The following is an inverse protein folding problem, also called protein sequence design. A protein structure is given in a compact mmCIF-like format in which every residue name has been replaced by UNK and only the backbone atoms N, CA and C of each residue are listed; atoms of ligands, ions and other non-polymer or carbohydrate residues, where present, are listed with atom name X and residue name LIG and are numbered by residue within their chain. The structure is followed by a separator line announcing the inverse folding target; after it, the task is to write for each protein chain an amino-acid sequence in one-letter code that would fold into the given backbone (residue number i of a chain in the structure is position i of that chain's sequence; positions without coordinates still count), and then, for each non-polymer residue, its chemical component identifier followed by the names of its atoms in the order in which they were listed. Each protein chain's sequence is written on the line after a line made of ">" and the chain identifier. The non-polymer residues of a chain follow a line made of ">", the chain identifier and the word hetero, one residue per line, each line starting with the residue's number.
data_IF_699341530628
#
_entry.id   IF_699341530628
#
_cell.length_a   1.000
_cell.length_b   1.000
_cell.length_c   1.000
_cell.angle_alpha   90.00
_cell.angle_beta   90.00
_cell.angle_gamma   90.00
#
_symmetry.space_group_name_H-M   'P 1'
#
loop_
_entity.id
_entity.type
_entity.pdbx_description
1 polymer ?
#
# COMPACT_ATOMS: atom_id res chain seq x y z
N UNK A 1 29.36 -70.93 -51.00
CA UNK A 1 28.16 -70.62 -49.95
C UNK A 1 28.79 -70.37 -49.23
N UNK A 2 28.09 -69.34 -48.57
CA UNK A 2 28.06 -68.36 -47.60
C UNK A 2 26.98 -67.55 -47.56
N UNK A 3 26.28 -67.42 -46.65
CA UNK A 3 24.40 -66.93 -46.56
C UNK A 3 25.09 -65.17 -45.49
N UNK A 4 24.42 -64.08 -46.48
CA UNK A 4 24.22 -63.08 -45.34
C UNK A 4 23.65 -63.85 -44.29
N UNK A 5 23.84 -62.61 -43.36
CA UNK A 5 23.04 -62.99 -41.72
C UNK A 5 23.32 -61.08 -41.14
N UNK A 6 21.65 -60.66 -41.33
CA UNK A 6 21.43 -59.13 -41.14
C UNK A 6 21.48 -59.39 -40.09
N UNK A 7 22.65 -58.44 -39.06
CA UNK A 7 22.42 -58.20 -37.58
C UNK A 7 21.85 -56.88 -37.03
N UNK A 8 20.13 -56.60 -37.48
CA UNK A 8 20.01 -55.13 -36.80
C UNK A 8 20.49 -55.06 -35.33
N UNK A 9 20.78 -53.91 -34.89
CA UNK A 9 21.60 -53.70 -33.82
C UNK A 9 20.42 -52.61 -33.38
N UNK A 10 19.45 -52.80 -32.51
CA UNK A 10 18.47 -51.92 -32.19
C UNK A 10 19.37 -50.65 -31.24
N UNK A 11 18.94 -49.34 -31.70
CA UNK A 11 19.51 -48.36 -30.41
C UNK A 11 18.52 -48.10 -29.73
N UNK A 12 19.03 -48.38 -28.65
CA UNK A 12 17.85 -48.16 -27.18
C UNK A 12 18.25 -46.83 -27.39
N UNK A 13 17.27 -45.88 -27.08
CA UNK A 13 17.63 -44.34 -26.58
C UNK A 13 17.28 -44.32 -25.18
N UNK A 14 18.16 -43.72 -24.70
CA UNK A 14 17.85 -43.35 -23.59
C UNK A 14 17.30 -41.87 -23.30
N UNK A 15 16.30 -41.55 -22.77
CA UNK A 15 15.52 -40.37 -22.67
C UNK A 15 16.19 -40.46 -21.30
N UNK A 16 16.74 -39.26 -20.96
CA UNK A 16 17.30 -39.02 -19.85
C UNK A 16 16.59 -37.54 -19.33
N UNK A 17 15.17 -38.01 -18.39
CA UNK A 17 14.15 -36.84 -17.82
C UNK A 17 15.09 -35.92 -16.67
N UNK A 18 15.51 -35.24 -17.37
CA UNK A 18 16.01 -33.71 -16.73
C UNK A 18 14.37 -33.28 -15.77
N UNK A 19 14.95 -34.04 -14.20
CA UNK A 19 14.18 -33.39 -13.13
C UNK A 19 14.64 -32.25 -12.95
N UNK A 20 13.26 -31.26 -14.06
CA UNK A 20 12.74 -29.66 -13.50
C UNK A 20 12.79 -29.31 -12.20
N UNK A 21 13.81 -29.56 -11.35
CA UNK A 21 13.53 -28.90 -9.79
C UNK A 21 12.78 -27.47 -9.72
N UNK A 22 11.95 -27.28 -9.06
CA UNK A 22 10.69 -26.30 -8.94
C UNK A 22 12.63 -24.69 -9.00
N UNK A 23 11.83 -23.68 -10.01
CA UNK A 23 13.16 -22.94 -10.23
C UNK A 23 12.68 -21.91 -9.12
N UNK A 24 14.17 -21.70 -8.38
CA UNK A 24 13.98 -20.47 -7.06
C UNK A 24 13.18 -19.75 -7.68
N UNK A 25 11.94 -19.57 -6.42
CA UNK A 25 11.20 -18.37 -6.62
C UNK A 25 12.27 -17.24 -6.09
N UNK A 26 12.21 -16.37 -7.09
CA UNK A 26 13.22 -15.21 -6.56
C UNK A 26 12.17 -14.27 -5.67
N UNK A 27 12.50 -14.36 -4.67
CA UNK A 27 11.69 -13.07 -3.67
C UNK A 27 11.51 -12.17 -4.08
N UNK A 28 10.58 -11.74 -4.53
CA UNK A 28 9.65 -10.48 -5.06
C UNK A 28 10.81 -9.39 -4.22
N UNK A 29 11.65 -8.75 -4.84
CA UNK A 29 12.31 -7.49 -4.21
C UNK A 29 11.13 -6.45 -3.94
N UNK A 30 10.70 -6.09 -2.77
CA UNK A 30 9.91 -5.16 -2.32
C UNK A 30 10.81 -3.56 -2.39
N UNK A 31 10.85 -2.93 -3.16
CA UNK A 31 11.12 -1.83 -3.39
C UNK A 31 10.11 -0.65 -2.58
N UNK A 32 10.94 0.10 -1.18
CA UNK A 32 9.87 0.89 -0.72
C UNK A 32 10.66 2.91 -0.96
N UNK A 33 9.57 3.50 -1.15
CA UNK A 33 9.82 4.83 -1.93
C UNK A 33 9.49 5.21 -0.06
N UNK A 34 10.16 6.22 0.78
CA UNK A 34 9.74 6.32 2.26
C UNK A 34 10.98 6.89 2.70
N UNK A 35 10.25 8.49 2.84
CA UNK A 35 11.25 9.38 3.39
C UNK A 35 11.07 9.20 5.15
N UNK A 36 11.79 10.22 5.98
CA UNK A 36 11.40 10.44 6.82
C UNK A 36 10.13 11.61 7.68
N UNK A 37 9.50 11.41 6.55
CA UNK A 37 8.48 12.26 6.27
C UNK A 37 7.51 12.59 5.05
N UNK A 38 6.47 12.58 5.00
CA UNK A 38 5.20 12.66 3.69
C UNK A 38 6.00 14.06 2.81
N UNK A 39 6.59 14.67 3.27
CA UNK A 39 7.70 15.40 2.14
C UNK A 39 8.75 15.06 1.53
N UNK A 40 9.73 14.34 2.30
CA UNK A 40 10.83 13.51 2.17
C UNK A 40 10.01 12.68 0.91
N UNK A 41 9.22 11.22 1.21
CA UNK A 41 8.51 10.78 0.55
C UNK A 41 8.49 10.89 -0.63
N UNK A 42 7.32 12.38 -0.98
CA UNK A 42 7.22 12.93 -2.22
C UNK A 42 8.38 13.62 -2.92
N UNK A 43 9.66 13.64 -2.39
CA UNK A 43 11.20 14.35 -3.02
C UNK A 43 11.60 12.44 -3.78
N UNK A 44 11.30 11.75 -2.80
CA UNK A 44 12.17 10.16 -3.03
C UNK A 44 11.28 9.78 -4.32
N UNK A 45 10.21 10.10 -4.35
CA UNK A 45 9.04 9.55 -5.57
C UNK A 45 9.38 10.04 -6.94
N UNK A 46 9.27 11.45 -6.54
CA UNK A 46 10.07 12.44 -7.92
C UNK A 46 11.49 11.96 -8.79
N UNK A 47 12.01 11.67 -7.79
CA UNK A 47 13.41 10.91 -7.99
C UNK A 47 13.46 9.82 -9.30
N UNK A 48 12.41 9.12 -8.69
CA UNK A 48 12.05 7.46 -9.44
C UNK A 48 11.24 7.93 -10.59
N UNK A 49 11.21 9.21 -11.23
CA UNK A 49 10.40 9.94 -12.38
C UNK A 49 11.26 10.67 -13.32
N UNK A 50 11.04 10.20 -14.15
CA UNK A 50 12.04 11.29 -15.75
C UNK A 50 11.80 12.39 -14.97
N UNK A 51 13.09 13.55 -15.67
CA UNK A 51 12.55 14.76 -15.48
C UNK A 51 11.67 15.08 -16.26
N UNK A 52 10.74 16.02 -15.67
CA UNK A 52 9.51 16.47 -16.45
C UNK A 52 9.77 18.43 -16.23
N UNK A 53 9.44 19.37 -17.05
CA UNK A 53 9.07 20.74 -17.51
C UNK A 53 8.18 20.74 -16.19
N UNK A 54 7.47 20.84 -15.29
CA UNK A 54 6.39 21.30 -14.59
C UNK A 54 6.96 20.66 -13.11
N UNK A 55 6.72 21.17 -12.37
CA UNK A 55 6.43 21.00 -10.83
C UNK A 55 4.93 21.62 -10.37
N UNK A 56 4.09 20.10 -9.52
CA UNK A 56 2.89 20.77 -8.87
C UNK A 56 3.08 20.59 -7.67
N UNK A 57 2.85 21.82 -6.58
CA UNK A 57 2.85 21.46 -5.27
C UNK A 57 1.56 21.11 -4.42
N UNK A 58 1.16 20.65 -3.76
CA UNK A 58 0.12 20.11 -3.06
C UNK A 58 0.45 20.12 -1.51
N UNK A 59 -0.82 20.09 -1.18
CA UNK A 59 -0.38 20.26 0.78
C UNK A 59 -0.40 19.10 1.09
N UNK A 60 0.81 18.84 1.59
CA UNK A 60 0.58 17.75 2.43
C UNK A 60 -0.27 17.08 3.59
N UNK A 61 -0.78 17.97 4.08
CA UNK A 61 -1.58 18.71 5.30
C UNK A 61 -3.21 18.71 4.61
N UNK A 62 -3.80 18.62 3.79
CA UNK A 62 -4.95 18.95 3.12
C UNK A 62 -5.39 18.64 1.17
N UNK A 63 -5.84 17.32 1.75
CA UNK A 63 -5.65 16.49 0.52
C UNK A 63 -7.15 17.00 -0.71
N UNK A 64 -7.97 18.00 -0.43
CA UNK A 64 -9.04 18.28 -1.23
C UNK A 64 -8.25 18.83 -2.95
N UNK A 65 -8.16 19.78 -2.67
CA UNK A 65 -7.16 20.66 -3.72
C UNK A 65 -6.30 19.98 -4.92
N UNK A 66 -5.83 18.75 -4.21
CA UNK A 66 -4.75 18.06 -4.57
C UNK A 66 -5.10 16.60 -5.24
N UNK A 67 -6.42 15.71 -4.98
CA UNK A 67 -6.99 14.38 -5.58
C UNK A 67 -7.37 14.55 -6.59
N UNK A 68 -7.30 15.52 -7.73
CA UNK A 68 -7.83 15.28 -9.37
C UNK A 68 -6.54 15.99 -9.57
N UNK A 69 -5.09 16.22 -9.11
CA UNK A 69 -3.79 16.73 -10.19
C UNK A 69 -3.40 15.36 -10.59
N UNK A 70 -3.29 14.15 -10.26
CA UNK A 70 -2.76 13.07 -10.54
C UNK A 70 -2.82 13.08 -12.22
N UNK A 71 -4.01 12.66 -12.96
CA UNK A 71 -3.87 13.17 -14.25
C UNK A 71 -3.45 14.03 -14.92
N UNK A 72 -3.62 15.35 -14.57
CA UNK A 72 -2.78 17.04 -14.54
C UNK A 72 -1.61 16.57 -15.15
N UNK A 73 -0.98 16.37 -13.67
CA UNK A 73 0.80 15.80 -13.67
C UNK A 73 1.14 14.89 -14.52
N UNK A 74 0.60 13.92 -14.74
CA UNK A 74 0.44 12.48 -15.41
C UNK A 74 0.58 13.23 -16.70
N UNK A 75 -0.38 13.90 -17.59
CA UNK A 75 -0.40 14.85 -18.91
C UNK A 75 0.73 15.38 -19.29
N UNK A 76 1.16 16.19 -18.45
CA UNK A 76 2.10 16.99 -18.09
C UNK A 76 3.62 16.54 -18.24
N UNK A 77 3.76 15.18 -17.69
CA UNK A 77 5.16 14.72 -17.44
C UNK A 77 5.19 15.45 -16.15
N UNK A 78 4.97 15.74 -15.32
CA UNK A 78 5.05 17.06 -14.19
C UNK A 78 5.09 16.30 -12.79
N UNK A 79 6.04 16.67 -12.10
CA UNK A 79 6.47 15.66 -10.52
C UNK A 79 5.39 16.85 -9.61
N UNK A 80 4.78 15.80 -8.36
CA UNK A 80 3.86 16.28 -7.40
C UNK A 80 4.67 16.01 -6.33
N UNK A 81 5.13 17.24 -5.64
CA UNK A 81 5.39 17.43 -4.45
C UNK A 81 4.92 17.83 -3.18
N UNK A 82 5.15 17.59 -2.16
CA UNK A 82 4.17 17.90 -1.14
C UNK A 82 4.19 18.96 -0.18
N UNK A 83 3.81 20.24 0.10
CA UNK A 83 4.43 21.39 0.86
C UNK A 83 3.43 21.38 2.04
N UNK A 84 4.29 22.09 3.15
CA UNK A 84 3.24 22.73 4.54
C UNK A 84 2.58 24.17 3.77
N UNK A 85 1.27 24.79 4.38
CA UNK A 85 0.00 25.51 4.08
C UNK A 85 1.22 26.78 3.95
N UNK A 86 2.16 27.18 4.64
CA UNK A 86 2.84 28.23 4.97
C UNK A 86 4.19 28.44 4.84
N UNK A 87 4.88 27.34 4.00
CA UNK A 87 5.90 26.98 3.38
C UNK A 87 6.69 25.89 3.03
N UNK A 88 7.41 25.96 1.68
CA UNK A 88 8.57 24.26 1.55
C UNK A 88 9.15 24.20 2.00
N UNK A 89 9.26 23.19 2.88
CA UNK A 89 10.06 21.88 3.20
C UNK A 89 11.77 22.38 2.43
N UNK A 90 12.47 22.30 3.50
CA UNK A 90 14.11 22.26 2.97
C UNK A 90 13.97 21.36 1.82
N UNK A 91 13.85 19.91 2.19
CA UNK A 91 14.07 18.99 1.15
C UNK A 91 13.24 19.08 -0.30
N UNK A 92 11.69 19.54 -0.18
CA UNK A 92 11.04 19.61 -1.35
C UNK A 92 11.54 21.11 -1.98
N UNK A 93 12.06 22.41 -1.72
CA UNK A 93 13.24 23.55 -2.14
C UNK A 93 14.32 22.91 -2.61
N UNK A 94 15.13 22.11 -2.28
CA UNK A 94 16.46 21.45 -3.10
C UNK A 94 15.79 20.54 -4.18
N UNK A 95 14.88 19.93 -4.54
CA UNK A 95 14.62 18.96 -5.33
C UNK A 95 13.59 19.33 -6.02
N UNK A 96 12.74 20.90 -6.03
CA UNK A 96 12.30 22.01 -6.62
C UNK A 96 13.45 22.47 -7.39
N UNK A 97 14.58 22.94 -7.28
CA UNK A 97 16.00 23.56 -7.36
C UNK A 97 16.58 22.12 -8.77
N UNK A 98 16.88 20.70 -7.78
CA UNK A 98 17.43 19.91 -9.04
C UNK A 98 16.71 19.72 -9.61
N UNK A 99 15.31 19.73 -10.28
CA UNK A 99 14.28 19.57 -11.60
C UNK A 99 14.86 20.30 -12.20
N UNK A 100 14.94 21.85 -11.53
CA UNK A 100 15.09 23.18 -12.75
C UNK A 100 13.92 23.21 -13.62
N UNK A 101 12.64 23.27 -13.00
CA UNK A 101 11.37 23.29 -14.10
C UNK A 101 10.78 24.45 -15.06
N UNK A 102 10.55 24.85 -15.99
CA UNK A 102 9.97 25.55 -16.00
C UNK A 102 8.65 26.07 -15.97
N UNK A 103 8.10 25.71 -15.24
CA UNK A 103 6.67 26.01 -14.21
C UNK A 103 6.50 25.34 -13.07
N UNK A 104 6.42 26.09 -12.18
CA UNK A 104 5.60 25.68 -10.63
C UNK A 104 4.08 26.06 -10.56
N UNK A 105 3.58 24.86 -10.44
CA UNK A 105 1.78 25.02 -10.14
C UNK A 105 1.75 24.83 -8.94
N UNK A 106 1.50 26.01 -8.19
CA UNK A 106 0.54 25.87 -6.59
C UNK A 106 -0.69 25.34 -6.87
N UNK A 107 -1.31 24.09 -6.18
CA UNK A 107 -2.37 23.91 -5.81
C UNK A 107 -3.15 23.76 -4.96
N UNK A 108 -4.24 24.51 -5.24
CA UNK A 108 -5.56 25.49 -3.96
C UNK A 108 -5.50 27.19 -3.80
N UNK A 109 -6.68 27.55 -3.21
CA UNK A 109 -6.52 28.83 -2.83
C UNK A 109 -5.31 28.94 -1.58
N UNK A 110 -5.18 30.35 -1.65
CA UNK A 110 -4.26 31.07 -0.72
C UNK A 110 -4.67 30.46 0.89
N UNK A 111 -5.61 30.25 1.04
CA UNK A 111 -6.51 29.40 2.33
C UNK A 111 -5.81 28.03 2.29
N UNK A 112 -5.89 27.29 1.50
CA UNK A 112 -4.94 25.95 1.54
C UNK A 112 -3.66 26.39 1.38
N UNK A 113 -2.78 26.89 0.66
CA UNK A 113 -1.20 27.26 0.24
C UNK A 113 -1.02 28.40 0.42
N UNK A 114 -0.90 29.34 1.65
CA UNK A 114 -0.18 30.76 1.74
C UNK A 114 0.65 31.31 0.43
N UNK A 115 0.36 32.57 0.16
CA UNK A 115 1.46 33.52 -0.85
C UNK A 115 3.04 33.08 -0.67
N UNK A 116 3.17 32.63 0.74
CA UNK A 116 4.30 32.00 1.03
C UNK A 116 5.33 31.01 0.40
N UNK A 117 3.89 30.26 -0.19
CA UNK A 117 4.35 29.31 -1.08
C UNK A 117 4.69 29.56 -2.56
N UNK A 118 4.32 30.45 -2.66
CA UNK A 118 4.34 30.30 -4.74
C UNK A 118 6.14 31.37 -4.60
N UNK A 119 5.96 32.33 -3.65
CA UNK A 119 7.29 33.32 -2.90
C UNK A 119 8.85 32.03 -3.05
N UNK A 120 8.43 31.69 -2.12
CA UNK A 120 9.68 30.33 -1.65
C UNK A 120 9.57 29.58 -3.17
N UNK A 121 8.63 29.37 -3.77
CA UNK A 121 8.67 28.71 -5.18
C UNK A 121 9.94 28.92 -6.12
N UNK A 122 9.09 30.54 -6.44
CA UNK A 122 10.22 31.40 -7.25
C UNK A 122 11.13 31.66 -6.58
N UNK A 123 11.62 31.40 -5.49
CA UNK A 123 12.99 31.76 -4.94
C UNK A 123 13.98 30.36 -5.47
N UNK A 124 13.23 29.17 -5.32
CA UNK A 124 13.64 27.81 -5.46
C UNK A 124 13.55 27.66 -6.92
N UNK A 125 13.27 28.09 -7.71
CA UNK A 125 13.18 28.16 -9.42
C UNK A 125 13.00 29.51 -10.07
N UNK A 126 14.08 30.53 -9.91
CA UNK A 126 14.29 31.78 -10.64
C UNK A 126 14.01 31.79 -12.04
N UNK A 127 14.10 30.65 -12.63
CA UNK A 127 13.32 30.99 -14.07
C UNK A 127 11.87 30.28 -14.78
N UNK A 128 10.99 29.72 -13.52
CA UNK A 128 10.25 28.90 -13.81
C UNK A 128 8.80 30.27 -13.77
N UNK A 129 7.79 30.16 -14.49
CA UNK A 129 6.20 30.64 -14.02
C UNK A 129 5.52 30.15 -13.10
N UNK A 130 5.33 30.82 -11.95
CA UNK A 130 4.89 30.07 -10.87
C UNK A 130 3.23 30.71 -10.83
N UNK A 131 2.55 29.47 -11.10
CA UNK A 131 1.16 29.51 -11.20
C UNK A 131 0.59 29.23 -10.44
N UNK A 132 -0.81 29.68 -10.05
CA UNK A 132 -1.90 28.94 -9.51
C UNK A 132 -2.92 28.66 -9.64
N UNK A 133 -3.52 27.10 -9.33
CA UNK A 133 -5.06 26.46 -9.49
C UNK A 133 -5.81 26.53 -8.66
N UNK A 134 -6.50 27.36 -7.90
CA UNK A 134 -7.13 27.11 -6.86
C UNK A 134 -8.78 27.44 -7.29
N UNK A 135 -9.73 26.94 -7.16
CA UNK A 135 -10.86 27.35 -7.24
C UNK A 135 -11.54 28.01 -5.92
N UNK A 136 -12.91 28.47 -5.75
CA UNK A 136 -13.48 28.54 -4.35
C UNK A 136 -13.57 27.55 -3.62
N UNK A 137 -13.58 26.13 -4.17
CA UNK A 137 -13.64 24.70 -3.30
C UNK A 137 -13.09 23.66 -3.90
N UNK A 138 -12.90 22.55 -3.14
CA UNK A 138 -12.66 21.49 -3.99
C UNK A 138 -13.39 21.02 -5.52
N UNK A 139 -14.30 21.35 -5.57
CA UNK A 139 -15.13 20.92 -7.08
C UNK A 139 -14.50 21.82 -8.12
N UNK A 140 -14.72 23.15 -7.77
CA UNK A 140 -14.12 24.11 -8.61
C UNK A 140 -12.48 23.87 -9.08
N UNK A 141 -11.86 23.82 -7.70
CA UNK A 141 -10.57 23.39 -7.92
C UNK A 141 -9.83 21.89 -8.95
N UNK A 142 -10.90 21.37 -8.64
CA UNK A 142 -10.89 20.13 -9.68
C UNK A 142 -11.32 20.05 -11.32
N UNK A 143 -11.88 20.94 -11.58
CA UNK A 143 -12.51 21.61 -13.19
C UNK A 143 -11.79 22.40 -13.55
N UNK A 144 -10.98 23.38 -13.09
CA UNK A 144 -10.18 24.04 -13.48
C UNK A 144 -8.42 22.99 -13.76
N UNK A 145 -8.61 22.16 -12.83
CA UNK A 145 -7.30 20.99 -12.97
C UNK A 145 -8.05 20.60 -14.51
N UNK A 146 -9.08 19.80 -14.64
CA UNK A 146 -9.38 19.43 -15.94
C UNK A 146 -9.85 20.16 -17.38
N UNK A 147 -10.07 21.72 -16.85
CA UNK A 147 -9.73 22.50 -17.73
C UNK A 147 -8.23 23.16 -18.67
N UNK A 148 -7.01 22.88 -17.65
CA UNK A 148 -5.84 22.69 -17.75
C UNK A 148 -5.41 21.59 -18.80
N UNK A 149 -5.52 20.00 -18.60
CA UNK A 149 -5.88 19.57 -18.87
C UNK A 149 -6.05 19.24 -20.80
N UNK A 150 -7.07 19.53 -21.08
CA UNK A 150 -7.86 19.96 -22.10
C UNK A 150 -7.46 20.54 -23.20
N UNK A 151 -6.34 21.79 -22.46
CA UNK A 151 -5.50 22.59 -23.20
C UNK A 151 -4.71 21.76 -24.07
N UNK A 152 -4.04 20.94 -23.34
CA UNK A 152 -2.82 19.80 -24.51
C UNK A 152 -3.29 18.37 -24.73
N UNK A 153 -4.83 18.11 -24.62
CA UNK A 153 -5.07 16.70 -24.60
C UNK A 153 -6.53 16.67 -24.55
N UNK A 154 -6.99 16.01 -25.72
CA UNK A 154 -8.46 15.11 -26.00
C UNK A 154 -9.12 14.61 -24.98
N UNK A 155 -9.69 14.91 -23.83
CA UNK A 155 -10.21 14.22 -22.40
C UNK A 155 -11.60 13.71 -22.71
N UNK A 156 -12.05 11.93 -23.14
CA UNK A 156 -12.85 11.58 -23.40
C UNK A 156 -13.38 10.71 -22.14
N UNK A 157 -12.86 10.40 -21.04
CA UNK A 157 -13.04 9.49 -20.10
C UNK A 157 -12.93 10.55 -18.61
N UNK A 158 -13.92 10.68 -18.12
CA UNK A 158 -13.94 11.72 -16.73
C UNK A 158 -14.06 10.74 -15.69
N UNK A 159 -13.43 10.13 -14.59
CA UNK A 159 -13.73 10.12 -13.45
C UNK A 159 -14.50 11.06 -12.32
N UNK A 160 -15.49 10.58 -11.83
CA UNK A 160 -16.33 11.73 -10.53
C UNK A 160 -16.07 11.47 -9.76
N UNK A 161 -14.96 11.31 -8.55
CA UNK A 161 -15.27 11.03 -7.17
C UNK A 161 -15.44 12.02 -6.05
N UNK A 162 -15.69 10.96 -5.30
CA UNK A 162 -16.10 12.05 -3.91
C UNK A 162 -15.26 13.09 -3.54
N UNK A 163 -15.30 14.03 -3.72
CA UNK A 163 -14.63 15.54 -2.82
C UNK A 163 -14.77 15.49 -1.35
N UNK A 164 -15.44 14.52 -0.53
CA UNK A 164 -15.26 14.81 1.30
C UNK A 164 -14.74 13.53 1.74
N UNK A 165 -14.29 12.42 0.74
CA UNK A 165 -13.30 11.25 1.26
C UNK A 165 -12.05 11.20 -0.03
N UNK A 166 -10.74 10.32 -0.10
CA UNK A 166 -9.84 10.50 -0.41
C UNK A 166 -9.63 9.31 -1.53
N UNK A 167 -9.76 7.88 -0.58
CA UNK A 167 -9.12 6.84 -1.05
C UNK A 167 -9.59 6.95 -2.51
N UNK A 168 -10.87 6.19 -2.75
CA UNK A 168 -11.58 5.66 -4.24
C UNK A 168 -10.89 7.00 -5.10
N UNK A 169 -10.83 7.93 -5.04
CA UNK A 169 -9.92 9.07 -5.67
C UNK A 169 -8.54 9.02 -6.09
N UNK A 170 -7.84 8.35 -5.05
CA UNK A 170 -6.59 8.10 -5.20
C UNK A 170 -6.14 6.52 -6.26
N UNK A 171 -7.11 5.87 -6.27
CA UNK A 171 -6.91 4.43 -7.20
C UNK A 171 -7.44 5.14 -8.58
N UNK A 172 -8.70 5.89 -8.66
CA UNK A 172 -8.98 6.09 -9.78
C UNK A 172 -7.96 7.18 -10.59
N UNK A 173 -7.72 7.92 -9.77
CA UNK A 173 -6.64 8.84 -10.12
C UNK A 173 -5.39 8.39 -10.76
N UNK A 174 -4.82 7.36 -10.42
CA UNK A 174 -3.46 6.68 -10.27
C UNK A 174 -4.30 6.11 -12.36
N UNK A 175 -5.33 5.63 -12.55
CA UNK A 175 -5.58 4.85 -13.95
C UNK A 175 -5.32 6.20 -14.75
N UNK A 176 -6.29 7.24 -14.03
CA UNK A 176 -6.83 8.50 -15.25
C UNK A 176 -5.76 9.20 -15.51
N UNK A 177 -4.73 9.06 -14.65
CA UNK A 177 -3.31 9.53 -14.78
C UNK A 177 -2.75 8.46 -15.72
N UNK A 178 -2.47 7.12 -16.29
CA UNK A 178 -1.85 6.52 -16.93
C UNK A 178 -2.61 6.43 -18.00
N UNK A 179 -3.92 6.62 -18.14
CA UNK A 179 -4.96 6.42 -19.44
C UNK A 179 -4.99 7.65 -20.24
N UNK A 180 -4.90 8.60 -19.60
CA UNK A 180 -4.75 10.08 -19.95
C UNK A 180 -6.28 10.65 -19.50
N UNK A 181 -7.19 9.75 -18.56
CA UNK A 181 -8.75 10.34 -18.68
C UNK A 181 -8.56 11.75 -17.69
N UNK A 182 -9.43 12.29 -17.25
CA UNK A 182 -9.84 13.18 -16.40
C UNK A 182 -10.52 12.59 -15.25
N UNK A 183 -9.97 13.70 -14.23
CA UNK A 183 -10.88 13.41 -12.75
C UNK A 183 -11.41 14.81 -12.37
N UNK A 184 -12.75 14.52 -11.86
CA UNK A 184 -13.42 15.53 -11.16
C UNK A 184 -13.68 15.43 -9.74
N UNK A 185 -13.85 15.90 -8.89
CA UNK A 185 -14.66 15.76 -7.32
C UNK A 185 -15.91 16.25 -7.76
N UNK A 186 -16.80 15.75 -6.56
CA UNK A 186 -18.25 15.96 -6.46
C UNK A 186 -18.41 15.83 -5.02
N UNK A 187 -19.16 17.19 -3.90
CA UNK A 187 -19.81 16.79 -2.89
C UNK A 187 -21.49 16.33 -2.77
N UNK A 188 -21.97 16.19 -4.26
CA UNK A 188 -23.45 15.69 -4.11
C UNK A 188 -23.74 16.36 -5.60
N UNK A 189 -24.77 16.06 -5.95
CA UNK A 189 -25.66 16.98 -7.33
C UNK A 189 -26.12 18.27 -7.17
N UNK A 190 -25.19 19.05 -6.48
CA UNK A 190 -25.96 20.49 -6.18
C UNK A 190 -26.16 21.30 -7.55
N UNK A 191 -26.69 22.54 -7.21
CA UNK A 191 -26.62 23.09 -8.64
C UNK A 191 -25.06 23.94 -9.18
N UNK A 192 -24.11 24.18 -8.84
CA UNK A 192 -23.01 24.60 -9.00
C UNK A 192 -22.25 23.36 -9.62
N UNK A 193 -22.16 21.51 -9.00
CA UNK A 193 -21.73 21.12 -9.42
C UNK A 193 -22.51 20.77 -11.00
N UNK A 194 -23.71 20.73 -11.37
CA UNK A 194 -24.74 20.72 -12.52
C UNK A 194 -24.04 21.69 -13.55
N UNK A 195 -23.85 22.77 -13.18
CA UNK A 195 -23.57 24.00 -13.84
C UNK A 195 -22.03 23.70 -14.10
N UNK A 196 -21.29 23.62 -13.36
CA UNK A 196 -19.57 23.21 -13.99
C UNK A 196 -19.40 22.13 -14.66
N UNK A 197 -20.00 20.92 -14.42
CA UNK A 197 -19.53 19.64 -15.18
C UNK A 197 -20.34 19.50 -16.46
N UNK A 198 -21.79 20.19 -16.89
CA UNK A 198 -22.41 20.43 -18.16
C UNK A 198 -21.79 21.56 -18.81
N UNK A 199 -20.94 22.65 -18.27
CA UNK A 199 -20.45 23.55 -19.23
C UNK A 199 -18.74 22.34 -19.49
N UNK A 200 -18.39 21.97 -18.83
CA UNK A 200 -17.38 20.61 -19.63
C UNK A 200 -17.52 19.55 -20.02
N UNK A 201 -19.17 19.22 -20.59
CA UNK A 201 -19.14 17.73 -21.12
C UNK A 201 -18.90 17.55 -22.39
N UNK A 202 -18.41 18.76 -22.98
CA UNK A 202 -17.77 18.28 -24.86
C UNK A 202 -17.11 17.60 -24.83
N UNK A 203 -16.77 16.93 -25.33
CA UNK A 203 -15.87 15.56 -25.91
C UNK A 203 -15.54 14.65 -25.19
N UNK A 204 -16.65 14.35 -23.96
CA UNK A 204 -16.58 13.56 -22.70
C UNK A 204 -17.28 12.66 -23.47
N UNK A 205 -17.22 11.48 -23.49
CA UNK A 205 -18.02 9.52 -23.69
C UNK A 205 -18.69 8.78 -22.60
N UNK A 206 -17.49 9.27 -21.57
CA UNK A 206 -17.55 7.96 -20.54
C UNK A 206 -17.40 8.75 -19.02
N UNK A 207 -18.65 8.78 -18.56
CA UNK A 207 -17.84 9.05 -16.80
C UNK A 207 -17.98 7.56 -15.82
N UNK A 208 -16.83 7.44 -15.32
CA UNK A 208 -16.48 6.50 -14.25
C UNK A 208 -16.74 7.25 -12.30
N UNK A 209 -17.47 6.47 -12.09
CA UNK A 209 -17.76 6.58 -10.39
C UNK A 209 -16.68 5.97 -9.72
N UNK A 210 -16.04 5.78 -9.14
CA UNK A 210 -15.11 4.99 -8.16
C UNK A 210 -15.93 5.08 -7.41
N UNK A 211 -16.14 4.05 -6.32
CA UNK A 211 -17.26 3.74 -4.78
C UNK A 211 -18.35 3.58 -4.77
N UNK A 212 -19.33 2.93 -3.64
CA UNK A 212 -20.10 2.87 -3.36
C UNK A 212 -21.04 4.20 -3.49
N UNK A 213 -22.51 3.73 -3.47
CA UNK A 213 -23.51 5.14 -3.53
C UNK A 213 -23.38 5.99 -2.14
N UNK A 214 -22.45 5.25 -1.04
CA UNK A 214 -22.36 5.87 -0.19
C UNK A 214 -20.72 7.20 0.05
N UNK A 215 -20.14 7.08 -1.14
CA UNK A 215 -19.14 7.56 -1.33
C UNK A 215 -19.46 8.82 -2.33
N UNK A 216 -20.11 8.11 -3.32
CA UNK A 216 -21.26 9.57 -4.39
C UNK A 216 -22.41 8.79 -4.68
N UNK A 217 -23.09 10.17 -4.75
CA UNK A 217 -24.53 9.47 -4.02
C UNK A 217 -25.21 9.27 -5.45
N UNK A 218 -26.38 8.46 -5.01
CA UNK A 218 -27.13 8.24 -6.84
C UNK A 218 -27.49 8.88 -7.56
N UNK A 219 -28.05 10.28 -6.62
CA UNK A 219 -28.14 11.44 -7.22
C UNK A 219 -27.17 12.09 -8.69
N UNK A 220 -25.71 11.97 -7.89
CA UNK A 220 -24.56 12.24 -9.17
C UNK A 220 -24.88 11.21 -10.30
N UNK A 221 -24.64 10.22 -9.69
CA UNK A 221 -24.82 8.83 -11.21
C UNK A 221 -26.41 9.41 -12.17
N UNK A 222 -27.89 9.70 -11.22
CA UNK A 222 -28.57 9.77 -12.29
C UNK A 222 -28.43 11.16 -12.97
N UNK A 223 -27.59 12.57 -12.57
CA UNK A 223 -27.24 13.34 -12.96
C UNK A 223 -26.41 13.29 -14.14
N UNK A 224 -25.29 12.62 -14.41
CA UNK A 224 -24.94 12.23 -15.45
C UNK A 224 -25.34 11.11 -16.34
N UNK A 225 -26.36 10.48 -15.98
CA UNK A 225 -26.68 9.79 -16.71
C UNK A 225 -27.77 10.33 -17.87
N UNK A 226 -28.01 11.70 -17.36
CA UNK A 226 -29.15 12.60 -18.14
C UNK A 226 -28.83 13.23 -19.41
N UNK A 227 -26.98 13.25 -19.22
CA UNK A 227 -26.35 13.91 -20.26
C UNK A 227 -26.05 12.64 -21.43
N UNK A 228 -26.69 11.86 -21.39
CA UNK A 228 -26.73 10.99 -22.75
C UNK A 228 -25.58 10.15 -22.66
N UNK A 229 -24.38 10.45 -22.14
CA UNK A 229 -22.73 9.49 -21.95
C UNK A 229 -22.88 8.43 -20.98
N UNK A 230 -22.04 7.51 -21.76
CA UNK A 230 -21.95 5.59 -20.60
C UNK A 230 -21.06 6.44 -19.43
N UNK A 231 -22.30 5.75 -18.51
CA UNK A 231 -21.95 6.02 -16.58
C UNK A 231 -21.58 4.45 -16.27
N UNK A 232 -20.35 4.02 -15.96
CA UNK A 232 -19.79 3.07 -15.41
C UNK A 232 -19.51 3.64 -13.26
N UNK A 233 -20.23 2.73 -12.45
CA UNK A 233 -19.58 3.10 -11.00
C UNK A 233 -18.95 1.41 -10.73
N UNK A 234 -17.53 1.41 -10.16
CA UNK A 234 -17.00 0.94 -9.67
C UNK A 234 -17.05 0.43 -7.77
N UNK A 235 -18.12 0.08 -7.46
CA UNK A 235 -18.83 -0.19 -6.31
C UNK A 235 -17.24 -1.15 -5.28
N UNK A 236 -16.85 -1.08 -4.15
CA UNK A 236 -16.60 -1.96 -3.27
C UNK A 236 -17.25 -1.97 -1.98
N UNK A 237 -17.05 -2.94 -1.32
CA UNK A 237 -17.39 -2.95 0.57
C UNK A 237 -16.26 -2.20 0.87
N UNK A 238 -15.46 -1.68 0.83
CA UNK A 238 -14.76 -1.06 1.19
C UNK A 238 -13.69 -0.27 0.27
N UNK A 239 -12.81 0.57 0.87
CA UNK A 239 -11.60 1.59 -0.02
C UNK A 239 -11.18 0.70 -0.78
N UNK A 240 -10.88 -0.45 -0.23
CA UNK A 240 -9.58 -1.59 -0.92
C UNK A 240 -9.94 -2.58 -1.81
N UNK A 241 -11.55 -2.65 -1.55
CA UNK A 241 -12.19 -3.50 -2.60
C UNK A 241 -12.58 -2.78 -3.74
N UNK A 242 -12.58 -1.30 -3.65
CA UNK A 242 -13.04 -0.58 -4.34
C UNK A 242 -11.45 -0.31 -5.28
N UNK A 243 -10.21 0.23 -4.96
CA UNK A 243 -9.32 0.00 -5.90
C UNK A 243 -8.82 -1.38 -6.39
N UNK A 244 -9.17 -2.30 -6.35
CA UNK A 244 -8.87 -3.61 -6.69
C UNK A 244 -10.47 -3.51 -7.86
N UNK A 245 -11.07 -3.13 -7.76
CA UNK A 245 -12.77 -3.03 -8.84
C UNK A 245 -12.44 -2.40 -9.87
N UNK A 246 -11.50 -1.35 -9.97
CA UNK A 246 -11.15 -0.02 -10.49
C UNK A 246 -10.07 -0.82 -11.53
N UNK A 247 -8.90 -1.73 -10.58
CA UNK A 247 -7.82 -2.18 -11.12
C UNK A 247 -7.97 -3.46 -12.66
N UNK A 248 -8.82 -4.31 -11.54
CA UNK A 248 -9.65 -4.83 -12.70
C UNK A 248 -10.39 -4.97 -13.46
N UNK A 249 -10.56 -3.31 -14.15
CA UNK A 249 -11.24 -2.80 -15.23
C UNK A 249 -10.04 -2.65 -16.41
N UNK A 250 -9.18 -1.87 -15.67
CA UNK A 250 -7.98 -1.10 -16.19
C UNK A 250 -7.04 -1.50 -16.31
N UNK A 251 -6.44 -2.70 -15.28
CA UNK A 251 -5.22 -2.87 -15.50
C UNK A 251 -5.53 -4.81 -16.36
N UNK A 252 -5.11 -5.25 -17.25
CA UNK A 252 -5.09 -6.39 -17.84
C UNK A 252 -4.39 -7.64 -17.30
N UNK A 253 -4.80 -8.60 -17.51
CA UNK A 253 -4.42 -9.61 -17.01
C UNK A 253 -2.91 -10.18 -17.79
N UNK A 254 -1.79 -10.43 -17.08
CA UNK A 254 -0.66 -10.88 -16.95
C UNK A 254 0.33 -9.50 -17.48
N UNK A 255 0.02 -8.43 -17.51
CA UNK A 255 0.39 -7.41 -17.77
C UNK A 255 2.03 -7.42 -17.45
N UNK A 256 2.03 -7.70 -16.39
CA UNK A 256 3.50 -7.60 -15.87
C UNK A 256 3.80 -6.85 -14.92
N UNK A 257 4.50 -6.46 -14.80
CA UNK A 257 5.46 -4.96 -13.51
C UNK A 257 5.35 -4.92 -12.34
N UNK A 258 5.35 -4.07 -11.84
CA UNK A 258 5.29 -3.86 -10.51
C UNK A 258 3.46 -3.68 -9.74
N UNK A 259 3.03 -3.92 -8.47
CA UNK A 259 2.33 -3.42 -8.02
C UNK A 259 2.49 -1.92 -7.04
N UNK A 260 1.56 -0.94 -7.13
CA UNK A 260 2.27 0.46 -6.21
C UNK A 260 1.24 0.06 -5.10
N UNK A 261 1.63 0.62 -3.77
CA UNK A 261 1.21 0.28 -2.80
C UNK A 261 1.21 1.11 -1.91
N UNK A 262 -0.17 1.96 -1.55
CA UNK A 262 -0.41 2.61 -0.44
C UNK A 262 -1.26 2.60 0.66
N UNK A 263 -1.11 3.43 1.63
CA UNK A 263 -2.20 3.20 2.87
C UNK A 263 -3.39 3.80 2.02
N UNK A 264 -4.72 2.70 2.61
CA UNK A 264 -5.95 3.51 2.77
C UNK A 264 -6.15 4.74 3.53
N UNK A 265 -5.56 5.05 4.63
CA UNK A 265 -5.86 5.38 5.61
C UNK A 265 -4.93 6.98 6.04
N UNK A 266 -4.19 7.11 5.52
CA UNK A 266 -3.21 8.25 5.23
C UNK A 266 -2.96 8.86 3.86
N UNK A 267 -3.61 9.95 3.29
CA UNK A 267 -3.56 10.09 1.61
C UNK A 267 -2.60 10.51 1.52
N UNK A 268 -1.16 11.01 1.84
CA UNK A 268 -0.14 11.88 1.15
C UNK A 268 1.11 11.11 0.55
N UNK A 269 1.38 10.00 0.99
CA UNK A 269 1.72 9.13 0.57
C UNK A 269 1.09 8.91 -0.99
N UNK A 270 -0.27 7.98 -1.06
CA UNK A 270 -1.39 7.92 -2.12
C UNK A 270 -1.07 8.49 -3.17
N UNK A 271 -1.42 9.82 -2.76
CA UNK A 271 -1.60 10.74 -3.57
C UNK A 271 -0.28 11.28 -4.85
N UNK A 272 0.56 11.05 -4.13
CA UNK A 272 2.13 11.12 -5.01
C UNK A 272 2.17 9.84 -5.80
N UNK A 273 2.02 8.56 -4.87
CA UNK A 273 1.52 7.39 -5.46
C UNK A 273 0.59 7.25 -6.70
N UNK A 274 -0.17 8.20 -7.13
CA UNK A 274 -0.74 7.97 -8.14
C UNK A 274 -0.23 9.18 -9.39
N UNK A 275 0.81 9.66 -8.87
CA UNK A 275 1.07 10.39 -10.05
C UNK A 275 2.41 9.14 -10.37
N UNK A 276 3.04 8.97 -9.63
CA UNK A 276 3.83 7.88 -10.04
C UNK A 276 3.65 6.69 -10.53
N UNK A 277 2.52 5.99 -10.10
CA UNK A 277 1.79 5.11 -10.31
C UNK A 277 1.48 4.93 -12.00
N UNK A 278 0.65 5.92 -12.47
CA UNK A 278 0.24 6.92 -13.28
C UNK A 278 1.45 6.99 -14.46
N UNK A 279 2.53 7.38 -14.30
CA UNK A 279 3.36 7.88 -14.91
C UNK A 279 4.54 6.47 -15.13
N UNK A 280 4.22 5.34 -14.39
CA UNK A 280 5.28 4.64 -14.38
C UNK A 280 4.55 3.47 -15.17
N UNK A 281 2.97 3.39 -15.79
CA UNK A 281 1.96 2.65 -16.10
C UNK A 281 1.79 1.39 -15.01
N UNK A 282 2.17 1.52 -13.78
CA UNK A 282 2.25 0.65 -12.85
C UNK A 282 0.61 0.70 -11.96
N UNK A 283 0.01 -0.14 -11.83
CA UNK A 283 -1.73 -0.23 -11.26
C UNK A 283 -1.20 0.40 -9.70
N UNK A 284 -1.99 1.02 -9.03
CA UNK A 284 -2.15 1.34 -7.24
C UNK A 284 -3.26 1.06 -6.55
N UNK A 285 -2.79 -0.33 -5.49
CA UNK A 285 -3.57 -0.32 -4.73
C UNK A 285 -3.46 0.19 -3.27
N UNK A 286 -4.53 -0.36 -2.76
CA UNK A 286 -4.70 0.31 -1.32
C UNK A 286 -4.16 -0.20 -0.28
N UNK A 287 -3.75 -0.36 0.70
CA UNK A 287 -3.91 -1.86 2.25
C UNK A 287 -4.47 -0.51 3.43
N UNK A 288 -4.18 -1.47 4.75
CA UNK A 288 -4.33 -1.11 6.07
C UNK A 288 -3.22 -0.79 6.55
N UNK A 289 -2.67 -0.07 6.93
CA UNK A 289 -1.26 0.15 7.73
C UNK A 289 -0.90 -0.85 8.50
N UNK A 290 -1.54 -2.15 8.95
CA UNK A 290 -1.08 -3.33 9.58
C UNK A 290 -1.01 -4.70 9.19
N UNK A 291 -1.93 -4.35 8.01
CA UNK A 291 -1.93 -6.35 6.97
C UNK A 291 -3.07 -5.58 5.72
N UNK A 292 -2.96 -6.93 4.66
CA UNK A 292 -3.46 -6.37 3.68
C UNK A 292 -5.04 -6.40 4.20
N UNK A 293 -5.93 -5.66 3.56
CA UNK A 293 -7.65 -5.47 3.48
C UNK A 293 -8.19 -6.45 2.57
N UNK A 294 -8.27 -7.50 2.75
CA UNK A 294 -8.95 -8.69 1.65
C UNK A 294 -7.90 -9.12 0.67
N UNK A 295 -7.97 -10.82 0.63
CA UNK A 295 -7.18 -11.45 -0.27
C UNK A 295 -7.25 -10.92 -1.51
N UNK A 296 -7.72 -10.15 -1.70
CA UNK A 296 -7.54 -9.36 -2.95
C UNK A 296 -6.83 -8.71 -4.26
N UNK A 297 -5.81 -8.09 -3.00
CA UNK A 297 -4.84 -7.38 -3.72
C UNK A 297 -3.52 -8.83 -4.30
N UNK A 298 -3.82 -9.67 -3.03
CA UNK A 298 -2.53 -10.84 -3.28
C UNK A 298 -3.50 -11.61 -5.00
N UNK A 299 -4.49 -11.83 -4.91
CA UNK A 299 -4.66 -12.26 -6.12
C UNK A 299 -5.18 -11.40 -7.27
N UNK A 300 -4.98 -9.91 -7.18
CA UNK A 300 -4.67 -9.48 -8.31
C UNK A 300 -3.19 -9.53 -8.54
N UNK A 301 -2.05 -9.44 -7.60
CA UNK A 301 -0.36 -9.62 -8.24
C UNK A 301 -0.21 -10.66 -8.94
N UNK A 302 -1.17 -11.79 -8.62
CA UNK A 302 -1.04 -13.18 -9.65
C UNK A 302 -1.97 -13.08 -10.88
N UNK A 303 -3.28 -12.49 -10.76
CA UNK A 303 -4.00 -12.17 -11.75
C UNK A 303 -3.07 -11.19 -13.18
N UNK A 304 -2.25 -9.82 -12.50
CA UNK A 304 -1.54 -9.11 -13.57
C UNK A 304 0.31 -10.17 -14.03
N UNK A 305 0.33 -11.34 -13.02
CA UNK A 305 1.63 -11.17 -13.19
C UNK A 305 2.93 -10.54 -12.79
N UNK A 306 2.19 -9.97 -11.89
CA UNK A 306 3.07 -8.71 -11.01
C UNK A 306 4.49 -9.25 -10.62
N UNK A 307 5.60 -9.00 -10.63
CA UNK A 307 7.24 -9.43 -9.91
C UNK A 307 7.51 -8.86 -8.81
N UNK A 308 6.83 -7.60 -8.50
CA UNK A 308 7.16 -6.95 -7.17
C UNK A 308 6.32 -6.19 -7.05
N UNK A 309 6.15 -5.39 -5.64
CA UNK A 309 5.76 -4.31 -4.98
C UNK A 309 6.29 -3.41 -4.61
N UNK A 310 6.08 -1.77 -4.89
CA UNK A 310 6.45 -0.67 -5.20
C UNK A 310 5.45 -0.11 -3.52
N UNK A 311 6.23 -0.22 -2.36
CA UNK A 311 5.46 0.73 -1.50
C UNK A 311 5.87 1.91 -1.37
N UNK A 312 4.28 2.79 -0.98
CA UNK A 312 4.57 4.04 -1.03
C UNK A 312 4.11 4.69 0.85
N UNK A 313 5.21 5.33 1.14
CA UNK A 313 5.34 5.46 2.80
C UNK A 313 6.04 4.54 3.88
N UNK A 314 6.22 5.38 4.89
CA UNK A 314 7.12 4.10 5.91
C UNK A 314 6.58 3.04 6.11
N UNK A 315 7.31 2.75 7.58
CA UNK A 315 6.89 1.30 8.23
C UNK A 315 5.51 1.33 8.72
N UNK A 316 5.60 2.79 9.33
CA UNK A 316 4.00 3.17 10.30
C UNK A 316 2.86 3.06 9.49
N UNK A 317 3.16 3.43 8.44
CA UNK A 317 2.02 3.69 7.04
C UNK A 317 1.57 2.23 6.39
N UNK A 318 2.59 2.05 5.61
CA UNK A 318 1.88 0.03 5.33
C UNK A 318 3.43 -0.94 5.99
N UNK A 319 3.11 -1.33 7.03
CA UNK A 319 3.77 -2.36 7.47
C UNK A 319 4.98 -2.90 6.81
N UNK A 320 5.65 -3.88 7.31
CA UNK A 320 6.19 -4.66 6.43
C UNK A 320 5.21 -6.41 6.11
N UNK A 321 3.91 -6.49 6.99
CA UNK A 321 3.32 -7.57 7.11
C UNK A 321 2.38 -7.08 6.21
N UNK A 322 1.24 -5.89 5.66
CA UNK A 322 1.09 -5.05 4.65
C UNK A 322 1.46 -5.40 3.22
N UNK A 323 3.27 -4.60 3.55
CA UNK A 323 4.00 -4.91 2.46
C UNK A 323 3.61 -6.13 1.74
N UNK A 324 3.72 -7.41 2.75
CA UNK A 324 4.02 -8.64 2.04
C UNK A 324 2.78 -9.28 1.79
N UNK A 325 1.66 -8.20 1.37
CA UNK A 325 0.05 -8.71 1.16
C UNK A 325 -0.58 -9.52 1.84
N UNK A 326 0.47 -9.86 3.58
CA UNK A 326 -0.76 -10.92 4.53
C UNK A 326 -1.91 -10.15 4.89
N UNK A 327 -2.98 -11.00 4.69
CA UNK A 327 -4.17 -10.78 5.06
C UNK A 327 -4.66 -10.36 6.52
N UNK A 328 -5.66 -9.26 6.77
CA UNK A 328 -6.02 -9.46 7.97
C UNK A 328 -6.88 -10.15 8.75
N UNK A 329 -6.02 -10.57 10.09
CA UNK A 329 -6.68 -11.82 10.73
C UNK A 329 -5.77 -13.06 10.72
N UNK A 330 -4.83 -12.92 9.64
CA UNK A 330 -3.56 -14.40 9.61
C UNK A 330 -2.29 -14.31 10.82
N UNK A 331 -2.23 -13.28 11.37
CA UNK A 331 -1.58 -13.37 12.67
C UNK A 331 -1.96 -13.75 13.59
N UNK A 332 -3.65 -13.34 13.95
CA UNK A 332 -4.51 -14.25 14.82
C UNK A 332 -4.56 -15.75 14.94
N UNK A 333 -4.69 -16.13 13.45
CA UNK A 333 -4.72 -17.29 13.01
C UNK A 333 -3.50 -18.13 13.39
N UNK A 334 -2.30 -17.58 13.16
CA UNK A 334 -1.20 -17.85 13.24
C UNK A 334 -0.88 -17.45 14.94
N UNK A 335 -1.06 -16.83 15.54
CA UNK A 335 -1.43 -17.23 16.98
C UNK A 335 -2.16 -18.48 17.86
N UNK A 336 -3.44 -18.63 16.94
CA UNK A 336 -4.08 -19.86 17.62
C UNK A 336 -3.18 -21.08 17.04
N UNK A 337 -3.16 -21.61 16.24
CA UNK A 337 -2.38 -22.44 15.43
C UNK A 337 -0.97 -23.06 16.39
N UNK A 338 -0.66 -21.91 16.96
CA UNK A 338 0.40 -21.55 18.19
C UNK A 338 0.56 -22.48 19.18
N UNK A 339 -0.84 -21.64 19.68
CA UNK A 339 -1.65 -21.88 21.67
C UNK A 339 -1.75 -23.63 21.07
N UNK A 340 -2.58 -24.08 19.91
CA UNK A 340 -2.80 -25.60 19.70
C UNK A 340 -1.72 -26.13 19.55
N UNK A 341 -0.47 -25.83 19.13
CA UNK A 341 0.52 -26.68 18.91
C UNK A 341 1.10 -26.71 20.00
N UNK A 342 1.36 -25.62 21.05
CA UNK A 342 1.70 -25.86 22.59
C UNK A 342 0.77 -26.63 23.18
N UNK A 343 -0.31 -26.74 23.15
CA UNK A 343 -1.17 -27.47 24.02
C UNK A 343 -0.95 -28.73 23.66
N UNK A 344 -0.83 -29.07 22.68
CA UNK A 344 -0.32 -30.79 21.95
C UNK A 344 0.22 -30.99 23.06
N UNK A 345 1.75 -30.46 22.68
CA UNK A 345 3.23 -30.65 23.87
C UNK A 345 2.74 -30.68 24.67
N UNK A 346 2.25 -29.77 25.74
CA UNK A 346 2.05 -29.80 26.75
C UNK A 346 1.08 -31.26 27.44
N UNK A 347 -0.11 -31.73 26.15
CA UNK A 347 -1.01 -32.70 26.77
C UNK A 347 0.02 -34.08 26.49
N UNK A 348 0.72 -34.04 25.61
CA UNK A 348 1.86 -35.11 25.63
C UNK A 348 2.78 -35.48 26.71
N UNK A 349 3.01 -34.15 27.43
CA UNK A 349 3.90 -34.36 28.74
C UNK A 349 3.14 -34.43 29.84
N UNK A 350 1.60 -34.59 30.01
CA UNK A 350 1.07 -34.84 30.80
C UNK A 350 0.84 -33.60 31.86
N UNK A 351 0.68 -32.27 31.27
CA UNK A 351 0.88 -30.87 31.77
C UNK A 351 -0.44 -30.27 31.23
N UNK A 352 -1.04 -29.76 32.07
CA UNK A 352 -2.25 -28.65 31.78
C UNK A 352 -2.66 -27.45 30.80
N UNK A 353 -3.03 -27.55 29.82
CA UNK A 353 -3.54 -26.42 28.73
C UNK A 353 -2.96 -25.36 28.94
N UNK A 354 -2.49 -24.05 28.44
CA UNK A 354 -2.29 -23.02 28.50
C UNK A 354 -3.28 -22.01 28.02
N UNK A 355 -4.40 -21.46 28.91
CA UNK A 355 -5.19 -20.50 28.55
C UNK A 355 -4.58 -18.88 27.43
N UNK A 356 -5.03 -18.66 26.62
CA UNK A 356 -4.99 -17.22 26.25
C UNK A 356 -5.08 -16.23 27.00
N UNK A 357 -4.56 -15.36 27.31
CA UNK A 357 -4.63 -13.90 28.34
C UNK A 357 -4.12 -12.86 27.63
N UNK A 358 -5.73 -11.79 27.34
CA UNK A 358 -4.90 -10.64 26.45
C UNK A 358 -4.13 -9.58 27.10
N UNK A 359 -3.76 -9.82 28.29
CA UNK A 359 -2.81 -8.85 28.45
C UNK A 359 -1.36 -9.11 28.50
N UNK A 360 -1.05 -10.61 28.28
CA UNK A 360 0.35 -11.31 27.76
C UNK A 360 0.32 -11.27 26.21
N UNK A 361 -0.53 -11.18 25.60
CA UNK A 361 -0.80 -10.82 23.91
C UNK A 361 -0.37 -9.27 23.80
N UNK A 362 -0.79 -8.68 24.56
CA UNK A 362 -0.16 -7.11 24.01
C UNK A 362 1.00 -7.51 24.23
N UNK A 363 1.57 -7.79 25.42
CA UNK A 363 2.92 -7.53 25.58
C UNK A 363 3.70 -8.34 24.77
N UNK A 364 3.40 -9.43 24.11
CA UNK A 364 4.01 -10.37 23.12
C UNK A 364 3.93 -10.12 21.75
N UNK A 365 2.33 -9.24 21.16
CA UNK A 365 2.38 -8.80 20.32
C UNK A 365 3.49 -7.45 20.07
N UNK A 366 3.82 -6.26 21.26
CA UNK A 366 4.11 -5.49 21.28
C UNK A 366 5.98 -5.49 21.00
N UNK A 367 6.14 -6.66 22.08
CA UNK A 367 7.81 -6.86 21.42
C UNK A 367 7.78 -7.41 20.01
N UNK A 368 6.92 -8.84 19.82
CA UNK A 368 7.12 -8.66 18.59
C UNK A 368 7.40 -8.23 17.37
N UNK A 369 6.59 -7.09 17.97
CA UNK A 369 7.01 -5.58 16.64
C UNK A 369 7.89 -4.72 16.70
N UNK A 370 8.17 -4.88 18.30
CA UNK A 370 9.50 -4.26 18.27
C UNK A 370 10.81 -5.34 18.01
N UNK A 371 10.71 -5.87 18.03
CA UNK A 371 11.77 -7.08 16.72
C UNK A 371 12.23 -7.06 15.25
N UNK A 372 10.30 -7.35 15.23
CA UNK A 372 10.12 -6.76 13.47
C UNK A 372 11.03 -5.72 12.72
N UNK A 373 10.26 -4.10 13.94
CA UNK A 373 10.59 -3.15 13.31
C UNK A 373 12.44 -2.76 13.50
N UNK A 374 12.85 -3.22 14.51
CA UNK A 374 13.98 -3.34 14.40
C UNK A 374 15.48 -4.61 13.83
N UNK A 375 14.69 -4.95 13.21
CA UNK A 375 15.45 -6.23 12.37
C UNK A 375 15.63 -7.41 13.34
N UNK A 376 15.74 -7.30 14.69
CA UNK A 376 16.50 -7.20 15.88
C UNK A 376 16.89 -9.11 15.67
N UNK A 377 17.77 -9.71 16.40
CA UNK A 377 17.98 -11.42 16.52
C UNK A 377 16.93 -11.95 17.56
N UNK A 378 16.30 -12.97 16.19
CA UNK A 378 15.67 -14.10 16.90
C UNK A 378 15.88 -14.70 18.43
N UNK A 379 16.89 -13.64 19.06
CA UNK A 379 17.32 -14.35 20.21
C UNK A 379 16.80 -13.01 21.47
N UNK A 380 16.87 -12.38 20.76
CA UNK A 380 16.14 -10.95 21.41
C UNK A 380 14.87 -11.08 22.35
N UNK A 381 15.31 -10.71 23.85
CA UNK A 381 14.11 -10.90 24.75
C UNK A 381 13.58 -9.50 24.88
N UNK A 382 12.59 -9.31 25.64
CA UNK A 382 11.52 -7.57 26.30
C UNK A 382 12.61 -7.20 27.41
N UNK A 383 13.11 -6.44 26.78
CA UNK A 383 13.64 -5.65 28.25
C UNK A 383 12.93 -5.08 29.20
N UNK A 384 11.59 -4.97 29.23
CA UNK A 384 10.47 -4.75 29.65
C UNK A 384 9.90 -5.69 30.34
N UNK A 385 9.81 -6.95 30.21
CA UNK A 385 9.17 -7.88 30.17
C UNK A 385 8.17 -8.00 31.87
N UNK A 386 9.50 -8.02 32.75
CA UNK A 386 9.19 -7.65 34.02
C UNK A 386 8.60 -6.76 34.30
N UNK A 387 8.65 -5.18 33.79
CA UNK A 387 7.36 -4.74 34.38
C UNK A 387 6.72 -4.17 33.85
N UNK A 388 6.35 -5.05 32.65
CA UNK A 388 4.72 -5.16 31.85
C UNK A 388 4.41 -6.66 32.73
N UNK A 389 4.71 -7.51 33.10
CA UNK A 389 4.36 -8.81 33.78
C UNK A 389 3.52 -8.40 35.10
N UNK A 390 4.15 -7.01 35.89
CA UNK A 390 3.66 -6.83 37.09
C UNK A 390 2.62 -5.92 36.47
N UNK A 391 2.44 -5.36 35.63
CA UNK A 391 1.77 -4.25 34.89
C UNK A 391 0.32 -4.90 34.58
N UNK A 392 0.50 -6.63 34.46
CA UNK A 392 -0.21 -7.56 34.08
C UNK A 392 -0.95 -8.26 35.13
N UNK A 393 -1.08 -8.12 36.59
CA UNK A 393 -0.66 -8.21 38.04
C UNK A 393 -0.21 -10.40 37.67
N UNK A 394 0.54 -10.31 36.94
CA UNK A 394 0.98 -11.94 36.78
C UNK A 394 2.10 -12.31 37.86
N UNK A 395 2.49 -13.13 38.90
CA UNK A 395 2.84 -13.62 40.13
C UNK A 395 3.71 -14.66 39.32
N UNK A 396 3.91 -15.06 38.38
CA UNK A 396 4.91 -15.29 37.59
C UNK A 396 5.28 -15.32 36.63
N UNK A 397 6.18 -15.26 35.46
CA UNK A 397 5.88 -15.13 34.28
C UNK A 397 7.74 -15.52 33.59
N UNK A 398 7.23 -15.92 31.56
CA UNK A 398 8.70 -16.41 31.43
C UNK A 398 8.20 -16.04 29.49
N UNK A 399 9.52 -16.37 28.71
CA UNK A 399 9.44 -15.69 27.58
C UNK A 399 10.30 -16.53 26.58
N UNK A 400 9.34 -16.86 25.67
CA UNK A 400 9.94 -17.49 24.42
C UNK A 400 9.98 -16.33 23.48
N UNK A 401 11.31 -15.89 22.47
CA UNK A 401 11.28 -15.43 21.53
C UNK A 401 11.83 -16.52 20.48
N UNK A 402 11.81 -15.84 19.21
CA UNK A 402 12.05 -16.56 18.17
C UNK A 402 11.80 -15.82 16.48
N UNK A 403 12.12 -16.56 15.26
CA UNK A 403 12.33 -16.11 14.26
C UNK A 403 12.19 -16.87 12.54
N UNK A 404 11.87 -16.94 12.09
CA UNK A 404 11.69 -17.69 10.85
C UNK A 404 11.85 -16.94 9.46
N UNK A 405 12.05 -17.68 8.66
CA UNK A 405 12.43 -16.66 7.03
C UNK A 405 11.59 -17.37 6.64
N UNK A 406 10.69 -16.47 5.45
CA UNK A 406 9.78 -16.90 4.26
C UNK A 406 8.93 -15.90 3.83
N UNK A 407 7.55 -16.23 3.10
CA UNK A 407 6.90 -15.61 2.78
C UNK A 407 5.02 -15.51 3.74
N UNK A 408 5.42 -16.18 4.56
CA UNK A 408 4.45 -16.54 5.64
C UNK A 408 5.11 -17.10 6.75
N UNK A 409 4.16 -16.75 8.10
CA UNK A 409 4.47 -17.24 9.67
C UNK A 409 4.82 -18.75 9.22
N UNK A 410 5.54 -19.60 9.58
CA UNK A 410 5.90 -20.91 9.85
C UNK A 410 5.87 -21.49 11.29
N UNK A 411 4.83 -21.56 11.87
CA UNK A 411 4.46 -22.45 13.08
C UNK A 411 4.81 -23.44 13.56
N UNK A 412 4.96 -24.33 12.44
CA UNK A 412 5.34 -25.83 12.34
C UNK A 412 6.88 -25.74 12.57
N UNK A 413 7.60 -24.55 11.88
CA UNK A 413 8.62 -24.76 12.04
C UNK A 413 9.47 -24.39 13.28
N UNK A 414 8.77 -22.96 13.54
CA UNK A 414 9.35 -22.18 15.08
C UNK A 414 9.45 -23.28 16.77
N UNK A 415 7.79 -24.29 16.35
CA UNK A 415 7.28 -24.79 17.08
C UNK A 415 8.38 -26.61 17.37
N UNK A 416 8.57 -26.88 16.42
CA UNK A 416 9.70 -28.05 16.13
C UNK A 416 11.26 -27.20 16.79
N UNK A 417 12.11 -26.16 16.12
CA UNK A 417 12.77 -25.25 17.06
C UNK A 417 12.84 -24.92 18.22
N UNK A 418 12.01 -24.80 19.06
CA UNK A 418 11.30 -24.36 20.49
C UNK A 418 11.35 -26.03 21.28
N UNK A 419 10.83 -26.61 20.55
CA UNK A 419 10.75 -28.05 21.60
C UNK A 419 12.32 -28.64 21.59
N UNK A 420 13.11 -28.80 20.24
CA UNK A 420 14.27 -29.08 20.55
C UNK A 420 15.21 -28.13 21.50
N UNK A 421 15.38 -27.18 22.06
CA UNK A 421 15.83 -26.42 22.50
C UNK A 421 15.75 -26.62 23.99
N UNK A 422 15.99 -27.03 25.00
CA UNK A 422 16.05 -27.02 26.28
C UNK A 422 15.32 -26.13 27.26
N UNK A 423 15.73 -24.82 27.02
CA UNK A 423 15.38 -23.54 27.51
C UNK A 423 13.64 -23.15 27.46
N UNK A 424 13.87 -23.24 26.07
CA UNK A 424 12.56 -23.19 25.13
C UNK A 424 11.08 -24.18 25.60
N UNK A 425 12.12 -25.30 25.38
CA UNK A 425 10.88 -27.13 26.09
C UNK A 425 10.14 -26.07 27.56
N UNK A 426 11.30 -25.93 27.90
CA UNK A 426 11.26 -25.93 29.74
C UNK A 426 10.01 -25.34 29.93
N UNK A 427 10.28 -23.70 29.63
CA UNK A 427 9.19 -22.71 29.34
C UNK A 427 7.83 -23.09 29.05
N UNK A 428 7.61 -24.18 27.90
CA UNK A 428 6.55 -24.43 27.22
C UNK A 428 5.82 -25.08 28.15
N UNK A 429 7.00 -26.45 28.89
CA UNK A 429 6.22 -27.52 29.39
C UNK A 429 6.26 -26.81 30.94
N UNK A 430 6.45 -25.94 31.35
CA UNK A 430 6.38 -25.47 32.62
C UNK A 430 5.25 -25.50 33.26
N UNK A 431 4.71 -26.70 34.43
CA UNK A 431 3.40 -26.89 34.78
C UNK A 431 2.82 -25.70 35.71
N UNK A 432 3.99 -24.54 36.03
CA UNK A 432 3.09 -23.12 37.07
C UNK A 432 2.93 -22.38 36.17
N UNK A 433 3.04 -22.61 34.84
CA UNK A 433 2.24 -21.12 34.22
C UNK A 433 1.05 -21.52 33.28
N UNK A 434 -0.03 -20.88 33.40
CA UNK A 434 -1.45 -21.50 33.16
C UNK A 434 -1.72 -20.18 32.30
N UNK A 435 -1.34 -19.61 32.03
CA UNK A 435 -1.44 -18.00 30.97
C UNK A 435 -0.27 -17.85 29.98
N UNK A 436 -0.61 -17.46 28.17
CA UNK A 436 0.37 -17.73 27.38
C UNK A 436 -0.35 -16.07 26.51
N UNK A 437 0.49 -15.59 26.48
CA UNK A 437 0.43 -14.48 24.86
C UNK A 437 0.98 -14.80 23.89
N UNK A 438 0.05 -14.54 22.74
CA UNK A 438 1.48 -14.77 21.63
C UNK A 438 1.61 -13.52 21.06
N UNK A 439 2.22 -13.06 20.24
CA UNK A 439 3.43 -12.29 19.43
C UNK A 439 3.51 -12.79 18.06
N UNK A 440 3.24 -12.33 17.21
CA UNK A 440 3.69 -12.78 15.53
C UNK A 440 3.59 -11.34 14.88
N UNK A 441 4.96 -10.87 14.31
CA UNK A 441 5.11 -9.76 13.11
C UNK A 441 6.60 -10.33 12.17
N UNK A 442 6.25 -9.31 11.22
CA UNK A 442 7.43 -9.52 10.22
C UNK A 442 8.07 -8.09 10.13
N UNK A 443 8.99 -8.28 10.12
CA UNK A 443 10.81 -7.10 10.06
C UNK A 443 10.65 -7.03 8.07
N UNK A 444 11.00 -5.73 7.74
CA UNK A 444 11.53 -5.49 6.79
C UNK A 444 12.46 -6.55 6.12
N UNK A 445 13.15 -7.07 6.65
CA UNK A 445 14.20 -7.60 6.32
C UNK A 445 13.59 -9.70 6.11
N UNK A 446 12.19 -9.64 5.95
CA UNK A 446 12.22 -10.79 5.24
C UNK A 446 11.76 -11.74 6.56
N UNK A 447 12.04 -11.59 7.40
CA UNK A 447 12.02 -12.55 9.10
C UNK A 447 11.00 -11.84 9.55
N UNK A 448 10.22 -13.47 10.15
CA UNK A 448 9.04 -13.26 10.91
C UNK A 448 9.57 -13.65 12.30
N UNK A 449 8.70 -12.90 13.19
CA UNK A 449 9.36 -12.69 14.68
C UNK A 449 7.94 -13.48 15.39
N UNK A 450 8.62 -14.72 16.32
CA UNK A 450 7.64 -14.70 17.19
C UNK A 450 7.88 -14.52 18.63
N UNK A 451 6.99 -14.42 19.44
CA UNK A 451 7.40 -13.76 20.85
C UNK A 451 6.30 -15.04 21.46
N UNK A 452 5.86 -15.57 22.62
CA UNK A 452 5.45 -16.23 23.82
C UNK A 452 5.17 -15.60 24.67
N UNK A 453 4.82 -15.11 25.18
CA UNK A 453 5.14 -14.62 27.09
C UNK A 453 4.02 -15.72 28.05
N UNK A 454 4.43 -16.25 28.83
CA UNK A 454 3.56 -17.02 29.48
C UNK A 454 3.52 -16.58 31.06
N UNK A 455 2.44 -17.07 31.59
CA UNK A 455 1.99 -16.20 33.04
C UNK A 455 1.38 -17.07 34.13
N UNK A 456 1.40 -16.97 34.86
CA UNK A 456 0.54 -17.40 36.45
C UNK A 456 -0.30 -16.21 37.09
N UNK A 457 -1.86 -16.55 37.08
CA UNK A 457 -2.50 -15.84 37.77
C UNK A 457 -2.99 -15.86 39.22
#
# INVERSE_FOLDING_TARGET
>A
MRRLALTSLALAAVVGAAVLGPAPAAEAADSRIAGMDRFETSVLASRQLPAGDAVFLASGVSFPDALAAAPVAAAEGAHLLLVRPDGIPTSVRAEIARLAPSEVVVLGSEATLSAAVAAQASQAAPRAEVTRIGGADRVETSMLLLDRMRKHTSVRDVWVASGADFPDALAAGAVAARDGHGLVLTTGADASFRQQISARIGGVERFHIPGSVASVGADVQSLLSSTGRTVTRFPGADRYETAVQINQRFTPARSGGQLVLASGTDFPDGLVGAVYAGLRGEPLYLTTPGCASSGSVAAERDRVGSRGITVLGGVTTVSPVAAALVPCGALDASASDLLDRINRERAAAGVRPLAADGCLTRMAAGWAGAMAEGNLAGSAHNPSLTAEARACSLRGWGENVGRTSGSSPDTARIMSAWMASEGHRNNILRSSFTHIGIGVDRGSNGSWYYVLDFGTR
#
